data_IF_255372847616
#
_entry.id   IF_255372847616
#
_cell.length_a   1.000
_cell.length_b   1.000
_cell.length_c   1.000
_cell.angle_alpha   90.00
_cell.angle_beta   90.00
_cell.angle_gamma   90.00
#
_symmetry.space_group_name_H-M   'P 1'
#
loop_
_entity.id
_entity.type
_entity.pdbx_description
1 polymer ?
#
# COMPACT_ATOMS: atom_id res chain seq x y z
N UNK A 1 0.49 1.89 -0.05
CA UNK A 1 1.60 1.57 0.76
C UNK A 1 1.86 2.59 1.97
N UNK A 2 2.81 2.24 2.76
CA UNK A 2 3.35 2.96 3.91
C UNK A 2 4.60 3.92 3.97
N UNK A 3 4.66 4.98 4.26
CA UNK A 3 5.73 6.45 4.14
C UNK A 3 5.35 6.83 5.92
N UNK A 4 6.88 7.42 5.60
CA UNK A 4 7.31 7.93 7.37
C UNK A 4 6.87 9.71 6.74
N UNK A 5 5.70 10.26 7.61
CA UNK A 5 6.02 11.54 7.92
C UNK A 5 5.73 12.53 8.82
N UNK A 6 5.61 13.70 8.86
CA UNK A 6 5.62 14.16 10.41
C UNK A 6 4.35 14.28 10.75
N UNK A 7 3.19 13.43 9.61
CA UNK A 7 1.63 13.64 10.46
C UNK A 7 0.68 12.63 9.98
N UNK A 8 -0.16 11.87 9.90
CA UNK A 8 -0.85 10.97 9.20
C UNK A 8 -1.91 11.34 7.97
N UNK A 9 -1.32 10.50 6.95
CA UNK A 9 -2.03 11.57 5.90
C UNK A 9 -2.93 10.62 4.99
N UNK A 10 -3.99 10.17 4.46
CA UNK A 10 -4.32 9.65 3.24
C UNK A 10 -4.36 10.09 2.05
N UNK A 11 -3.26 9.89 1.21
CA UNK A 11 -3.12 10.73 -0.42
C UNK A 11 -3.35 9.30 -1.33
N UNK A 12 -4.39 9.77 -2.76
CA UNK A 12 -4.46 8.79 -3.96
C UNK A 12 -2.94 8.31 -4.26
N UNK A 13 -2.71 7.21 -4.48
CA UNK A 13 -1.44 7.02 -5.27
C UNK A 13 -1.64 7.58 -7.17
N UNK A 14 -0.43 7.94 -7.50
CA UNK A 14 -0.74 8.25 -8.82
C UNK A 14 -0.94 7.04 -9.66
N UNK A 15 -1.39 6.49 -11.18
CA UNK A 15 -1.73 5.31 -11.03
C UNK A 15 -0.47 5.00 -11.58
N UNK A 16 0.33 5.60 -12.02
CA UNK A 16 2.29 5.12 -12.78
C UNK A 16 3.23 4.75 -11.95
N UNK A 17 2.96 5.16 -10.11
CA UNK A 17 3.42 4.98 -9.19
C UNK A 17 2.78 3.57 -9.01
N UNK A 18 1.62 3.05 -9.41
CA UNK A 18 0.12 1.79 -7.92
C UNK A 18 1.72 0.55 -8.55
N UNK A 19 2.12 -0.03 -9.38
CA UNK A 19 2.85 -1.01 -9.88
C UNK A 19 4.11 -1.00 -8.91
N UNK A 20 4.76 -0.28 -8.90
CA UNK A 20 5.91 -0.13 -8.54
C UNK A 20 6.19 -0.11 -7.55
N UNK A 21 5.08 0.34 -6.65
CA UNK A 21 4.97 0.45 -5.25
C UNK A 21 4.69 -0.49 -4.45
N UNK A 22 3.66 -1.10 -5.08
CA UNK A 22 2.73 -2.82 -4.82
C UNK A 22 3.90 -3.55 -4.79
N UNK A 23 4.96 -3.82 -5.90
CA UNK A 23 6.00 -4.48 -5.85
C UNK A 23 6.84 -4.25 -4.96
N UNK A 24 7.36 -2.99 -4.77
CA UNK A 24 8.04 -2.69 -3.68
C UNK A 24 8.00 -3.31 -2.27
N UNK A 25 6.05 -2.95 -1.91
CA UNK A 25 5.49 -3.57 -1.23
C UNK A 25 5.43 -4.76 -0.25
N UNK A 26 5.42 -5.85 -1.65
CA UNK A 26 5.63 -6.90 -1.98
C UNK A 26 6.65 -7.56 -1.21
N UNK A 27 6.00 -8.73 -0.57
CA UNK A 27 7.65 -9.74 0.39
C UNK A 27 8.23 -10.20 -0.21
N UNK A 28 8.08 -10.07 -1.65
CA UNK A 28 9.26 -10.53 -2.53
C UNK A 28 11.10 -9.91 -2.89
N UNK A 29 10.54 -8.54 -2.31
CA UNK A 29 11.70 -7.86 -2.82
C UNK A 29 13.01 -7.81 -1.46
N UNK A 30 12.38 -8.46 0.22
CA UNK A 30 12.91 -8.79 1.12
C UNK A 30 13.83 -10.23 0.92
N UNK A 31 13.37 -11.37 -0.39
CA UNK A 31 13.99 -12.89 0.19
C UNK A 31 14.70 -12.52 -1.98
N UNK A 32 14.26 -11.38 -2.31
CA UNK A 32 15.13 -11.33 -4.11
C UNK A 32 14.50 -12.67 -4.89
N UNK A 33 15.11 -13.32 -5.64
CA UNK A 33 14.90 -14.03 -6.72
C UNK A 33 14.70 -15.49 -6.14
N UNK A 34 15.72 -15.48 -4.61
CA UNK A 34 15.33 -17.21 -4.43
C UNK A 34 14.33 -17.31 -3.71
N UNK A 35 13.43 -16.39 -3.59
CA UNK A 35 11.49 -16.72 -2.91
C UNK A 35 10.80 -16.63 -4.15
N UNK A 36 11.26 -16.64 -5.22
CA UNK A 36 10.36 -16.77 -7.07
C UNK A 36 11.51 -17.62 -7.33
N UNK A 37 10.92 -19.41 -7.31
CA UNK A 37 11.13 -20.13 -8.44
C UNK A 37 10.35 -19.60 -9.64
N UNK A 38 11.49 -19.56 -11.41
CA UNK A 38 10.77 -19.02 -12.17
C UNK A 38 9.63 -18.89 -12.53
N UNK A 39 8.62 -19.98 -12.33
CA UNK A 39 7.59 -20.02 -13.16
C UNK A 39 6.33 -18.94 -12.01
N UNK A 40 7.01 -18.60 -11.02
CA UNK A 40 6.59 -17.50 -9.49
C UNK A 40 6.54 -16.45 -10.11
N UNK A 41 7.53 -15.72 -10.54
CA UNK A 41 7.79 -14.34 -10.49
C UNK A 41 6.71 -13.68 -11.91
N UNK A 42 6.59 -14.69 -12.75
CA UNK A 42 5.46 -13.86 -13.63
C UNK A 42 4.41 -14.01 -13.40
N UNK A 43 3.78 -14.84 -12.41
CA UNK A 43 2.82 -14.75 -11.66
C UNK A 43 2.34 -14.09 -10.82
N UNK A 44 3.73 -13.34 -10.24
CA UNK A 44 3.45 -12.29 -8.73
C UNK A 44 3.30 -10.96 -9.58
N UNK A 45 4.17 -11.08 -10.77
CA UNK A 45 3.71 -9.48 -11.31
C UNK A 45 2.68 -9.52 -12.40
N UNK A 46 2.19 -10.61 -12.70
CA UNK A 46 0.29 -10.11 -13.39
C UNK A 46 -0.31 -10.25 -12.31
N UNK A 47 -0.40 -10.67 -10.28
CA UNK A 47 -1.36 -10.45 -9.78
C UNK A 47 -0.92 -8.82 -9.35
N UNK A 48 0.42 -7.98 -9.46
CA UNK A 48 0.83 -7.09 -9.11
C UNK A 48 0.01 -5.91 -9.75
N UNK A 49 0.32 -6.34 -11.14
CA UNK A 49 -0.38 -5.49 -12.29
C UNK A 49 -1.92 -5.52 -12.46
N UNK A 50 -2.72 -6.77 -11.87
CA UNK A 50 -4.04 -6.74 -11.65
C UNK A 50 -4.99 -5.49 -10.73
N UNK A 51 -4.01 -5.49 -9.38
CA UNK A 51 -3.98 -4.91 -8.15
C UNK A 51 -4.20 -3.65 -8.48
N UNK A 52 -2.99 -3.49 -9.27
CA UNK A 52 -2.64 -1.61 -9.23
C UNK A 52 -3.82 -1.41 -10.59
N UNK A 53 -4.80 -2.00 -11.42
CA UNK A 53 -5.58 -1.52 -12.02
C UNK A 53 -6.87 -1.68 -11.75
N UNK A 54 -7.25 -2.42 -11.00
CA UNK A 54 -8.27 -2.68 -10.78
C UNK A 54 -8.90 -2.14 -9.19
N UNK A 55 -7.45 -1.50 -8.31
CA UNK A 55 -7.95 -1.11 -6.73
C UNK A 55 -6.86 0.10 -6.73
N UNK A 56 -8.00 0.93 -6.16
CA UNK A 56 -7.43 2.04 -6.10
C UNK A 56 -6.12 1.89 -4.78
N UNK A 57 -5.10 2.34 -4.71
CA UNK A 57 -4.26 2.56 -4.26
C UNK A 57 -3.77 3.95 -3.43
N UNK A 58 -3.52 3.60 -2.33
CA UNK A 58 -3.58 4.80 -1.68
C UNK A 58 -1.71 4.90 -0.62
N UNK A 59 -1.37 5.82 -0.76
CA UNK A 59 -0.23 5.92 0.43
C UNK A 59 -0.81 6.82 1.52
N UNK A 60 -0.44 5.79 2.83
CA UNK A 60 -0.90 6.45 4.27
C UNK A 60 0.61 6.85 4.95
N UNK A 61 0.77 8.20 5.11
CA UNK A 61 1.95 8.31 5.79
C UNK A 61 1.58 8.37 7.38
N UNK A 62 2.87 7.76 8.16
CA UNK A 62 2.43 7.01 9.07
C UNK A 62 3.62 8.21 9.99
N UNK A 63 2.93 8.69 11.14
CA UNK A 63 3.53 9.82 11.77
C UNK A 63 5.08 8.98 12.38
N UNK A 64 6.12 9.83 12.18
CA UNK A 64 7.11 9.82 13.34
C UNK A 64 6.84 9.35 15.05
N UNK A 65 7.31 8.69 15.68
CA UNK A 65 6.94 8.83 17.07
C UNK A 65 5.64 7.96 17.29
N UNK A 66 6.03 7.15 18.30
CA UNK A 66 4.58 6.35 18.96
C UNK A 66 3.47 7.08 19.12
N UNK A 67 4.26 7.80 19.95
CA UNK A 67 3.22 9.07 20.94
C UNK A 67 1.94 9.61 19.74
N UNK A 68 2.27 9.64 18.35
CA UNK A 68 1.38 10.05 17.47
C UNK A 68 0.54 9.41 16.70
N UNK A 69 0.71 7.85 17.05
CA UNK A 69 0.75 6.76 16.06
C UNK A 69 -1.03 6.44 16.03
N UNK A 70 -1.53 7.17 16.97
CA UNK A 70 -3.20 7.13 17.19
C UNK A 70 -3.64 8.14 16.11
N UNK A 71 -2.75 8.98 15.60
CA UNK A 71 -3.47 9.94 14.05
C UNK A 71 -3.74 9.05 13.25
N UNK A 72 -3.14 8.21 13.08
CA UNK A 72 -3.10 7.31 11.89
C UNK A 72 -4.25 6.21 11.87
N UNK A 73 -4.60 5.62 13.03
CA UNK A 73 -5.46 5.03 13.62
C UNK A 73 -6.99 5.56 13.19
N UNK A 74 -7.24 6.86 14.33
CA UNK A 74 -8.23 7.91 14.20
C UNK A 74 -8.74 8.11 12.50
N UNK A 75 -7.69 8.30 11.42
CA UNK A 75 -8.04 9.03 9.86
C UNK A 75 -7.94 7.32 9.47
N UNK A 76 -7.72 6.38 9.94
CA UNK A 76 -8.30 5.01 8.85
C UNK A 76 -9.52 4.88 9.25
N UNK A 77 -10.24 4.86 10.49
CA UNK A 77 -11.37 4.63 11.34
C UNK A 77 -12.03 5.77 10.88
N UNK A 78 -12.06 6.68 10.36
CA UNK A 78 -12.77 7.75 9.93
C UNK A 78 -12.87 7.54 8.15
N UNK A 79 -12.12 6.81 7.55
CA UNK A 79 -12.01 6.63 6.15
C UNK A 79 -12.93 5.40 5.76
N UNK A 80 -13.20 4.21 6.40
CA UNK A 80 -13.06 3.10 7.14
C UNK A 80 -15.35 3.15 7.10
N UNK A 81 -15.71 4.77 8.29
CA UNK A 81 -16.82 5.10 8.47
C UNK A 81 -17.41 5.78 7.27
N UNK A 82 -16.59 6.43 5.97
CA UNK A 82 -17.16 6.94 5.15
C UNK A 82 -17.66 6.32 3.72
N UNK A 83 -16.54 5.29 3.86
CA UNK A 83 -16.62 4.41 2.70
C UNK A 83 -17.70 3.40 3.21
N UNK A 84 -18.28 2.86 4.22
CA UNK A 84 -19.92 2.25 4.44
C UNK A 84 -20.85 3.04 4.43
N UNK A 85 -20.70 4.40 4.54
CA UNK A 85 -22.14 5.18 4.07
C UNK A 85 -22.05 5.39 2.28
N UNK A 86 -21.32 5.03 1.43
CA UNK A 86 -20.99 5.15 -0.03
C UNK A 86 -21.53 3.93 -0.42
N UNK A 87 -21.34 2.93 0.08
CA UNK A 87 -22.18 0.88 -0.39
C UNK A 87 -23.68 1.48 -0.11
#
# INVERSE_FOLDING_TARGET
ILERGERAGITPLPAIAALPAIIKFSYVTRFGRAALPDDFAAAHLQQCSWIANHIGVYRLEVPTGLDRIGEAVELIEKDLSASSRRS
#
